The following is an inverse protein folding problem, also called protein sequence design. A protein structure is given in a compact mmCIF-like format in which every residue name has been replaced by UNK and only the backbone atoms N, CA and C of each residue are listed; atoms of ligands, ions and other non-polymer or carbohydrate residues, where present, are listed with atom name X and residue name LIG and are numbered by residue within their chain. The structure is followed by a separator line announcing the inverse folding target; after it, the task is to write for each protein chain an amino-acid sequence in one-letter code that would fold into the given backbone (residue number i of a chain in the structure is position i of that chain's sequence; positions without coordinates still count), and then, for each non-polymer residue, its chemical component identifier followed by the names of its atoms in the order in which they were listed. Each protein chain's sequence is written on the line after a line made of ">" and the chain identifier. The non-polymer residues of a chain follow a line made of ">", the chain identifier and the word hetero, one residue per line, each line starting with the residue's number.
data_IF_535328698100
#
_entry.id   IF_535328698100
#
_cell.length_a   1.000
_cell.length_b   1.000
_cell.length_c   1.000
_cell.angle_alpha   90.00
_cell.angle_beta   90.00
_cell.angle_gamma   90.00
#
_symmetry.space_group_name_H-M   'P 1'
#
loop_
_entity.id
_entity.type
_entity.pdbx_description
1 polymer ?
#
# COMPACT_ATOMS: atom_id res chain seq x y z
N UNK A 1 11.82 -24.10 -10.86
CA UNK A 1 11.85 -22.42 -11.17
C UNK A 1 10.84 -22.24 -10.98
N UNK A 2 9.86 -21.74 -10.11
CA UNK A 2 8.94 -21.55 -9.51
C UNK A 2 8.25 -19.56 -10.70
N UNK A 3 8.57 -19.27 -11.51
CA UNK A 3 8.64 -18.29 -12.12
C UNK A 3 6.57 -18.02 -12.42
N UNK A 4 6.23 -18.71 -12.66
CA UNK A 4 4.73 -18.65 -12.57
C UNK A 4 3.95 -18.34 -11.13
N UNK A 5 4.18 -19.55 -10.33
CA UNK A 5 4.29 -18.65 -9.02
C UNK A 5 4.36 -17.62 -8.32
N UNK A 6 5.78 -16.75 -8.64
CA UNK A 6 6.52 -15.61 -8.54
C UNK A 6 5.62 -14.58 -8.66
N UNK A 7 4.95 -14.84 -10.28
CA UNK A 7 4.17 -13.91 -11.17
C UNK A 7 2.84 -13.81 -10.55
N UNK A 8 2.11 -14.99 -9.91
CA UNK A 8 0.67 -14.99 -9.59
C UNK A 8 0.97 -14.51 -7.78
N UNK A 9 1.79 -15.14 -7.11
CA UNK A 9 1.95 -14.03 -5.82
C UNK A 9 2.42 -12.56 -5.88
N UNK A 10 2.72 -12.06 -7.01
CA UNK A 10 3.20 -10.33 -7.21
C UNK A 10 1.66 -9.82 -7.79
N UNK A 11 1.13 -10.70 -8.87
CA UNK A 11 0.16 -10.30 -9.36
C UNK A 11 -1.26 -9.62 -8.05
N UNK A 12 -1.58 -11.23 -7.22
CA UNK A 12 -2.71 -11.30 -5.80
C UNK A 12 -1.79 -9.45 -4.91
N UNK A 13 -0.79 -9.36 -4.85
CA UNK A 13 -0.40 -8.46 -3.75
C UNK A 13 -0.71 -6.58 -4.31
N UNK A 14 -0.28 -6.71 -5.77
CA UNK A 14 -0.92 -5.69 -6.76
C UNK A 14 -2.27 -5.67 -6.58
N UNK A 15 -3.13 -6.41 -6.75
CA UNK A 15 -4.59 -6.20 -6.87
C UNK A 15 -4.54 -5.99 -5.43
N UNK A 16 -4.09 -6.33 -4.03
CA UNK A 16 -4.68 -6.47 -2.92
C UNK A 16 -4.48 -4.94 -2.51
N UNK A 17 -3.30 -4.04 -3.11
CA UNK A 17 -3.03 -2.97 -3.00
C UNK A 17 -3.92 -1.85 -3.43
N UNK A 18 -4.59 -1.82 -4.76
CA UNK A 18 -5.25 -1.62 -5.48
C UNK A 18 -6.58 -1.62 -4.66
N UNK A 19 -7.05 -2.58 -4.24
CA UNK A 19 -8.15 -2.83 -2.96
C UNK A 19 -8.17 -1.77 -2.14
N UNK A 20 -7.05 -1.80 -1.29
CA UNK A 20 -6.96 -1.17 -0.34
C UNK A 20 -7.02 0.33 -0.44
N UNK A 21 -6.81 0.56 -1.95
CA UNK A 21 -6.88 2.13 -1.96
C UNK A 21 -8.05 2.14 -2.35
N UNK A 22 -8.72 1.59 -3.10
CA UNK A 22 -10.50 1.82 -3.32
C UNK A 22 -11.43 2.22 -1.88
N UNK A 23 -10.99 1.59 -1.39
CA UNK A 23 -11.82 1.02 0.14
C UNK A 23 -11.12 2.39 1.20
N UNK A 24 -10.06 2.62 0.99
CA UNK A 24 -9.86 3.90 1.78
C UNK A 24 -10.24 5.54 1.07
N UNK A 25 -10.51 5.07 -0.22
CA UNK A 25 -11.01 6.31 -1.22
C UNK A 25 -12.65 5.97 -0.67
N UNK A 26 -13.36 4.59 -0.38
CA UNK A 26 -14.61 4.64 -0.11
C UNK A 26 -14.75 5.33 1.39
N UNK A 27 -14.05 5.20 2.28
CA UNK A 27 -14.10 5.69 3.62
C UNK A 27 -14.40 6.95 3.67
N UNK A 28 -13.75 7.29 2.70
CA UNK A 28 -13.52 9.29 2.64
C UNK A 28 -14.89 9.63 2.24
N UNK A 29 -15.29 9.25 1.38
CA UNK A 29 -16.54 9.18 0.59
C UNK A 29 -17.65 9.87 1.80
N UNK A 30 -17.78 8.49 2.44
CA UNK A 30 -19.09 7.88 3.50
C UNK A 30 -18.35 8.64 5.10
N UNK A 31 -17.58 8.78 5.22
CA UNK A 31 -16.65 9.93 6.52
C UNK A 31 -18.04 10.75 6.71
N UNK A 32 -18.36 10.66 7.95
CA UNK A 32 -19.27 11.40 8.37
C UNK A 32 -18.51 13.13 8.99
N UNK A 33 -17.36 12.81 8.54
CA UNK A 33 -16.53 14.32 9.12
C UNK A 33 -15.61 14.40 7.89
N UNK A 34 -15.24 15.68 8.10
CA UNK A 34 -14.01 16.15 7.21
C UNK A 34 -12.93 16.44 7.32
N UNK A 35 -11.80 17.26 6.75
CA UNK A 35 -10.48 17.64 7.18
C UNK A 35 -10.79 18.62 8.00
N UNK A 36 -11.62 19.81 7.44
CA UNK A 36 -12.02 20.77 8.85
C UNK A 36 -12.44 20.56 10.03
N UNK A 37 -13.13 19.47 10.00
CA UNK A 37 -13.69 19.02 11.47
C UNK A 37 -12.43 19.47 12.58
N UNK A 38 -12.43 20.56 12.84
CA UNK A 38 -11.58 20.23 13.52
C UNK A 38 -10.02 19.62 13.92
N UNK A 39 -9.45 19.61 15.46
CA UNK A 39 -8.33 18.79 15.79
C UNK A 39 -8.45 17.22 14.69
N UNK A 40 -9.55 16.71 15.21
CA UNK A 40 -9.69 15.41 15.17
C UNK A 40 -10.06 14.75 13.44
N UNK A 41 -10.63 15.61 12.73
CA UNK A 41 -10.90 15.61 11.32
C UNK A 41 -9.21 15.80 10.42
N UNK A 42 -8.59 17.18 11.05
CA UNK A 42 -7.39 17.19 10.30
C UNK A 42 -5.82 16.40 10.69
N UNK A 43 -6.52 15.41 11.85
CA UNK A 43 -5.11 14.42 12.42
C UNK A 43 -5.53 13.40 11.52
N UNK A 44 -6.93 12.84 11.48
CA UNK A 44 -7.08 11.86 10.94
C UNK A 44 -6.68 11.86 9.08
N UNK A 45 -7.05 12.60 8.74
CA UNK A 45 -7.06 12.93 6.68
C UNK A 45 -5.37 13.13 6.69
N UNK A 46 -4.63 13.75 7.40
CA UNK A 46 -3.40 14.04 6.90
C UNK A 46 -2.59 12.62 7.17
N UNK A 47 -2.56 12.14 8.40
CA UNK A 47 -2.04 10.80 9.00
C UNK A 47 -2.29 9.87 7.98
N UNK A 48 -3.51 9.06 7.50
CA UNK A 48 -4.18 8.23 6.79
C UNK A 48 -3.73 8.68 5.24
N UNK A 49 -4.04 10.32 5.00
CA UNK A 49 -3.75 10.54 3.51
C UNK A 49 -2.36 10.48 3.06
N UNK A 50 -1.58 10.99 3.93
CA UNK A 50 -0.27 10.42 3.68
C UNK A 50 0.45 9.33 3.43
N UNK A 51 0.01 8.37 4.34
CA UNK A 51 -0.04 6.95 4.50
C UNK A 51 -0.80 6.44 2.84
N UNK A 52 -1.78 6.64 2.44
CA UNK A 52 -2.59 6.56 1.59
C UNK A 52 -1.68 6.28 0.16
N UNK A 53 -0.99 7.73 -0.34
CA UNK A 53 -0.18 8.12 -0.85
C UNK A 53 0.96 7.23 -0.92
N UNK A 54 1.57 6.91 0.17
CA UNK A 54 2.48 6.02 0.08
C UNK A 54 2.28 4.51 -0.36
N UNK A 55 0.79 3.90 0.20
CA UNK A 55 0.47 2.74 -0.69
C UNK A 55 0.40 2.64 -2.39
N UNK A 56 0.01 3.96 -2.51
CA UNK A 56 -0.16 4.40 -4.07
C UNK A 56 1.25 4.29 -5.06
N UNK A 57 2.21 4.54 -4.31
CA UNK A 57 3.39 4.60 -4.53
C UNK A 57 4.41 3.22 -5.17
N UNK A 58 4.24 2.54 -3.44
CA UNK A 58 4.34 1.41 -3.12
C UNK A 58 3.70 0.32 -4.23
N UNK A 59 2.58 0.20 -4.28
CA UNK A 59 1.43 -0.03 -5.31
C UNK A 59 1.74 -0.38 -7.23
N UNK A 60 2.22 0.87 -7.34
CA UNK A 60 3.07 1.34 -8.35
C UNK A 60 4.44 1.23 -9.10
N UNK A 61 5.02 0.91 -7.58
CA UNK A 61 6.41 0.14 -7.59
C UNK A 61 6.50 -1.72 -8.42
N UNK A 62 5.12 -2.23 -7.05
CA UNK A 62 5.42 -3.23 -7.32
C UNK A 62 4.78 -3.67 -8.60
N UNK A 63 3.91 -3.15 -8.94
CA UNK A 63 3.21 -2.64 -10.41
C UNK A 63 4.50 -2.96 -11.65
N UNK A 64 5.53 -2.08 -11.61
CA UNK A 64 6.45 -1.74 -11.95
C UNK A 64 7.54 -3.25 -12.20
N UNK A 65 7.72 -3.93 -11.02
CA UNK A 65 8.29 -5.05 -10.81
C UNK A 65 7.54 -6.07 -11.62
N UNK A 66 6.24 -6.36 -11.78
CA UNK A 66 5.36 -6.88 -12.18
C UNK A 66 5.93 -7.21 -13.33
N UNK A 67 5.58 -6.24 -14.19
CA UNK A 67 5.96 -6.06 -15.37
C UNK A 67 6.85 -6.15 -16.49
N UNK A 68 8.28 -6.06 -15.10
CA UNK A 68 9.71 -6.46 -15.46
C UNK A 68 9.11 -8.21 -15.61
N UNK A 69 9.48 -8.57 -14.15
CA UNK A 69 9.41 -10.44 -14.09
C UNK A 69 8.47 -10.99 -14.78
N UNK A 70 7.53 -10.44 -15.54
CA UNK A 70 6.99 -10.87 -16.73
C UNK A 70 7.61 -10.89 -18.03
N UNK A 71 8.47 -9.97 -18.20
CA UNK A 71 9.37 -9.72 -19.34
C UNK A 71 10.98 -10.72 -19.11
N UNK A 72 10.88 -11.28 -17.81
CA UNK A 72 12.19 -11.77 -17.69
C UNK A 72 13.35 -10.80 -17.68
N UNK A 73 12.76 -10.05 -16.67
CA UNK A 73 14.39 -9.27 -16.94
C UNK A 73 15.21 -9.23 -15.31
N UNK A 74 14.18 -9.64 -14.71
CA UNK A 74 15.06 -10.83 -13.15
C UNK A 74 15.75 -12.04 -13.33
N UNK A 75 16.74 -12.11 -12.25
CA UNK A 75 16.92 -13.98 -11.85
C UNK A 75 17.15 -13.96 -10.84
N UNK A 76 17.42 -15.41 -10.37
CA UNK A 76 17.30 -15.85 -9.31
C UNK A 76 18.01 -15.03 -7.94
N UNK A 77 19.07 -14.27 -8.74
CA UNK A 77 20.63 -13.54 -7.72
C UNK A 77 20.16 -12.48 -7.80
N UNK A 78 20.00 -11.75 -9.03
CA UNK A 78 19.65 -10.21 -9.33
C UNK A 78 18.18 -9.70 -9.53
N UNK A 79 17.74 -9.17 -8.30
CA UNK A 79 16.99 -8.69 -8.47
C UNK A 79 16.57 -7.77 -7.17
N UNK A 80 17.33 -6.89 -7.16
CA UNK A 80 17.23 -5.97 -6.22
C UNK A 80 15.81 -4.51 -6.06
N UNK A 81 15.55 -4.02 -7.37
CA UNK A 81 14.33 -3.62 -8.04
C UNK A 81 13.14 -4.17 -6.86
N UNK A 82 12.87 -5.47 -6.91
CA UNK A 82 12.06 -6.19 -6.36
C UNK A 82 12.10 -6.22 -4.82
N UNK A 83 13.43 -6.70 -4.45
CA UNK A 83 13.91 -6.23 -2.94
C UNK A 83 13.31 -4.80 -1.99
N UNK A 84 14.01 -3.74 -3.07
CA UNK A 84 13.58 -2.25 -2.49
C UNK A 84 11.82 -2.13 -2.49
N UNK A 85 11.19 -3.05 -3.33
CA UNK A 85 10.03 -2.84 -3.59
C UNK A 85 9.10 -3.38 -2.30
N UNK A 86 9.93 -4.75 -2.19
CA UNK A 86 9.58 -5.33 -1.04
C UNK A 86 9.41 -5.00 0.13
N UNK A 87 10.50 -4.22 0.48
CA UNK A 87 10.63 -3.41 2.31
C UNK A 87 10.34 -2.44 1.88
N UNK A 88 9.66 -1.59 0.75
CA UNK A 88 8.97 -0.07 1.00
C UNK A 88 7.37 -1.03 1.40
N UNK A 89 6.98 -2.38 0.38
CA UNK A 89 5.69 -2.70 0.92
C UNK A 89 5.75 -3.39 2.17
N UNK A 90 6.27 -3.86 3.25
CA UNK A 90 6.62 -3.94 4.51
C UNK A 90 6.51 -2.40 5.27
N UNK A 91 7.60 -1.47 5.07
CA UNK A 91 7.49 -0.55 5.63
C UNK A 91 6.09 -0.16 5.18
N UNK A 92 5.00 0.07 4.65
CA UNK A 92 3.70 0.62 4.17
C UNK A 92 2.73 -0.23 5.11
N UNK A 93 3.21 -1.46 5.10
CA UNK A 93 2.01 -2.52 5.81
C UNK A 93 2.45 -1.83 7.65
N UNK A 94 3.47 -2.12 7.75
CA UNK A 94 3.51 -1.59 9.54
C UNK A 94 3.40 -0.32 9.87
N UNK A 95 3.42 0.72 9.38
CA UNK A 95 2.68 1.99 9.30
C UNK A 95 1.47 1.97 9.41
N UNK A 96 0.63 1.40 8.73
CA UNK A 96 -0.74 1.06 8.46
C UNK A 96 -1.11 0.68 10.26
N UNK A 97 -0.24 -0.49 10.33
CA UNK A 97 -1.20 -1.33 11.64
C UNK A 97 -1.52 -0.09 12.58
N UNK A 98 0.20 0.70 13.05
CA UNK A 98 0.10 2.19 14.25
C UNK A 98 -0.94 2.72 13.44
N UNK A 99 -1.21 3.38 12.42
CA UNK A 99 -2.73 4.17 12.02
C UNK A 99 -4.08 3.42 12.97
N UNK A 100 -4.10 2.32 12.46
CA UNK A 100 -5.57 1.51 12.85
C UNK A 100 -5.09 1.38 14.36
N UNK A 101 -4.63 1.03 15.06
CA UNK A 101 -4.37 1.30 16.40
C UNK A 101 -4.75 2.31 17.27
N UNK A 102 -3.93 3.60 16.72
CA UNK A 102 -4.27 4.32 17.22
C UNK A 102 -4.75 5.70 16.96
N UNK A 103 -5.75 5.16 15.66
CA UNK A 103 -6.45 6.37 15.21
C UNK A 103 -8.07 5.57 15.04
N UNK A 104 -7.80 4.88 14.30
CA UNK A 104 -9.40 3.90 14.67
C UNK A 104 -9.83 2.82 15.74
N UNK A 105 -8.45 2.37 16.47
CA UNK A 105 -9.35 2.11 17.70
C UNK A 105 -9.08 2.44 19.24
N UNK A 106 -8.28 3.14 19.21
CA UNK A 106 -7.71 4.05 20.42
C UNK A 106 -8.10 5.51 21.04
N UNK A 107 -8.26 5.96 19.56
CA UNK A 107 -8.66 7.17 19.68
C UNK A 107 -10.04 7.70 18.55
N UNK A 108 -10.76 6.57 18.51
CA UNK A 108 -12.29 6.39 18.26
C UNK A 108 -13.32 5.92 19.66
#
# INVERSE_FOLDING_TARGET
>A
NNHTQALQGLFFTVILGIYFTILQAYEYIEAPFTISDAVYGSTFFVATGFHGLHVIIGTTFLLICLLRHSRFHFSSNHHFGFEAAAWYWHFVDVVWLFLYISIYWWGS
#
